data_IF_286670275856
#
_entry.id   IF_286670275856
#
_cell.length_a   1.000
_cell.length_b   1.000
_cell.length_c   1.000
_cell.angle_alpha   90.00
_cell.angle_beta   90.00
_cell.angle_gamma   90.00
#
_symmetry.space_group_name_H-M   'P 1'
#
loop_
_entity.id
_entity.type
_entity.pdbx_description
1 polymer ?
#
# COMPACT_ATOMS: atom_id res chain seq x y z
N UNK A 1 -27.94 27.69 9.61
CA UNK A 1 -27.68 26.54 9.74
C UNK A 1 -26.43 26.44 10.69
N UNK A 2 -26.45 25.34 11.76
CA UNK A 2 -25.45 25.20 12.83
C UNK A 2 -24.86 23.93 11.72
N UNK A 3 -23.62 24.15 11.54
CA UNK A 3 -22.91 22.75 11.13
C UNK A 3 -22.93 21.79 11.88
N UNK A 4 -23.14 20.61 11.22
CA UNK A 4 -22.94 19.33 12.31
C UNK A 4 -20.90 19.49 12.67
N UNK A 5 -21.21 19.44 13.80
CA UNK A 5 -19.99 19.52 14.21
C UNK A 5 -19.05 18.37 14.45
N UNK A 6 -18.77 18.08 13.09
CA UNK A 6 -18.06 16.63 12.85
C UNK A 6 -17.28 16.08 13.95
N UNK A 7 -17.37 15.36 14.85
CA UNK A 7 -16.46 15.08 16.47
C UNK A 7 -15.96 13.44 15.65
N UNK A 8 -14.56 14.14 15.25
CA UNK A 8 -13.75 13.46 14.96
C UNK A 8 -12.63 12.85 16.26
N UNK A 9 -13.01 11.95 16.53
CA UNK A 9 -11.54 11.20 17.86
C UNK A 9 -10.32 11.77 17.23
N UNK A 10 -9.77 12.25 17.39
CA UNK A 10 -8.35 11.97 17.34
C UNK A 10 -7.66 10.98 17.50
N UNK A 11 -7.71 9.67 18.83
CA UNK A 11 -7.16 8.76 18.78
C UNK A 11 -8.09 8.02 18.32
N UNK A 12 -8.89 7.50 17.65
CA UNK A 12 -9.42 6.50 16.46
C UNK A 12 -8.97 7.09 15.52
N UNK A 13 -8.58 8.13 14.93
CA UNK A 13 -8.14 8.66 14.07
C UNK A 13 -6.59 7.91 14.14
N UNK A 14 -5.84 8.31 15.16
CA UNK A 14 -4.56 7.68 15.19
C UNK A 14 -4.27 6.08 15.26
N UNK A 15 -5.78 5.60 15.69
CA UNK A 15 -5.49 4.39 16.05
C UNK A 15 -5.84 3.29 14.27
N UNK A 16 -6.89 4.50 13.68
CA UNK A 16 -7.08 3.76 11.78
C UNK A 16 -5.40 3.97 11.51
N UNK A 17 -5.03 5.31 11.39
CA UNK A 17 -3.53 5.46 10.85
C UNK A 17 -2.53 4.13 11.08
N UNK A 18 -2.28 3.45 12.21
CA UNK A 18 -1.46 2.21 12.74
C UNK A 18 -1.91 1.23 11.46
N UNK A 19 -3.67 1.28 11.69
CA UNK A 19 -4.11 -0.37 11.08
C UNK A 19 -3.86 0.03 9.17
N UNK A 20 -3.92 1.26 8.97
CA UNK A 20 -3.83 1.58 7.52
C UNK A 20 -2.48 0.86 7.20
N UNK A 21 -0.95 1.89 8.05
CA UNK A 21 -0.02 1.65 8.01
C UNK A 21 0.55 -0.08 8.06
N UNK A 22 -0.30 -0.56 8.87
CA UNK A 22 0.29 -2.02 8.83
C UNK A 22 -0.06 -2.97 7.94
N UNK A 23 -1.44 -3.33 7.39
CA UNK A 23 -1.96 -3.08 6.23
C UNK A 23 -1.03 -2.47 5.16
N UNK A 24 -0.67 -1.83 4.97
CA UNK A 24 0.58 -1.32 3.49
C UNK A 24 1.36 -1.91 4.00
N UNK A 25 2.25 -2.53 5.40
CA UNK A 25 3.61 -2.83 5.40
C UNK A 25 2.95 -4.39 4.70
N UNK A 26 2.02 -4.92 5.25
CA UNK A 26 1.79 -6.36 4.54
C UNK A 26 1.96 -6.48 3.54
N UNK A 27 1.06 -5.78 2.72
CA UNK A 27 1.07 -5.94 1.36
C UNK A 27 2.25 -5.55 0.38
N UNK A 28 2.95 -4.61 0.84
CA UNK A 28 4.71 -4.49 0.67
C UNK A 28 5.27 -5.66 0.76
N UNK A 29 5.19 -6.20 1.70
CA UNK A 29 5.73 -7.62 2.37
C UNK A 29 5.78 -8.73 1.10
N UNK A 30 4.26 -8.82 1.00
CA UNK A 30 3.81 -10.28 0.23
C UNK A 30 4.56 -9.93 -1.02
N UNK A 31 3.92 -9.00 -1.81
CA UNK A 31 4.24 -8.17 -3.08
C UNK A 31 6.21 -8.26 -3.74
N UNK A 32 6.70 -8.19 -2.07
CA UNK A 32 8.44 -8.52 -2.46
C UNK A 32 8.56 -9.74 -1.80
N UNK A 33 7.68 -10.55 -1.28
CA UNK A 33 8.23 -12.16 -1.13
C UNK A 33 7.76 -13.06 -2.87
N UNK A 34 6.86 -12.42 -2.97
CA UNK A 34 6.39 -12.95 -4.27
C UNK A 34 7.46 -12.46 -5.36
N UNK A 35 7.74 -11.43 -5.56
CA UNK A 35 9.57 -11.16 -6.42
C UNK A 35 10.22 -11.87 -5.84
N UNK A 36 10.97 -11.99 -5.02
CA UNK A 36 12.33 -12.84 -4.84
C UNK A 36 11.98 -14.51 -4.73
N UNK A 37 10.39 -14.50 -4.68
CA UNK A 37 10.33 -16.08 -5.17
C UNK A 37 10.43 -16.63 -6.50
N UNK A 38 9.70 -15.51 -7.50
CA UNK A 38 10.17 -15.50 -8.65
C UNK A 38 11.62 -15.36 -9.26
N UNK A 39 11.59 -14.61 -8.59
CA UNK A 39 12.87 -14.36 -9.17
C UNK A 39 14.42 -15.69 -8.83
N UNK A 40 13.63 -16.43 -8.18
CA UNK A 40 14.40 -17.53 -7.64
C UNK A 40 13.74 -18.71 -8.51
N UNK A 41 12.67 -18.72 -9.06
CA UNK A 41 12.56 -20.03 -10.15
C UNK A 41 12.58 -19.73 -11.55
N UNK A 42 12.41 -18.61 -12.08
CA UNK A 42 12.81 -17.61 -13.02
C UNK A 42 14.45 -17.04 -13.43
N UNK A 43 14.90 -17.84 -14.02
CA UNK A 43 16.25 -17.24 -14.76
C UNK A 43 16.32 -17.61 -16.42
N UNK A 44 16.27 -16.48 -17.04
CA UNK A 44 16.65 -16.29 -18.12
C UNK A 44 17.96 -17.14 -18.55
N UNK A 45 18.58 -17.56 -17.65
CA UNK A 45 19.90 -17.98 -17.96
C UNK A 45 19.59 -19.76 -18.14
N UNK A 46 19.19 -20.06 -17.49
CA UNK A 46 19.32 -22.06 -16.79
C UNK A 46 17.75 -22.46 -17.27
N UNK A 47 16.80 -22.44 -16.88
CA UNK A 47 15.43 -22.69 -17.63
C UNK A 47 14.19 -22.20 -17.62
N UNK A 48 13.45 -21.48 -18.74
CA UNK A 48 12.41 -21.27 -18.11
C UNK A 48 11.58 -22.58 -17.61
N UNK A 49 10.65 -22.23 -16.28
CA UNK A 49 9.99 -23.41 -16.16
C UNK A 49 8.27 -24.05 -17.23
N UNK A 50 8.40 -23.13 -17.64
CA UNK A 50 7.31 -23.54 -18.97
C UNK A 50 7.91 -23.94 -20.51
N UNK A 51 9.37 -24.06 -19.98
CA UNK A 51 10.11 -24.54 -21.23
C UNK A 51 10.50 -23.59 -22.62
N UNK A 52 11.43 -23.55 -23.23
CA UNK A 52 11.88 -22.88 -24.77
C UNK A 52 11.31 -22.86 -25.83
N UNK A 53 10.04 -23.84 -25.49
CA UNK A 53 9.77 -23.91 -27.39
C UNK A 53 9.00 -22.99 -27.95
N UNK A 54 8.27 -22.76 -28.84
CA UNK A 54 7.09 -22.48 -29.25
C UNK A 54 6.23 -21.72 -28.43
N UNK A 55 5.46 -22.76 -27.39
CA UNK A 55 4.31 -22.85 -26.70
C UNK A 55 4.61 -22.14 -25.28
N UNK A 56 5.77 -21.95 -24.62
CA UNK A 56 6.66 -21.47 -23.23
C UNK A 56 7.15 -19.98 -23.40
N UNK A 57 7.30 -20.04 -24.90
CA UNK A 57 8.15 -18.92 -25.71
C UNK A 57 6.54 -17.50 -25.67
N UNK A 58 5.65 -18.53 -26.15
CA UNK A 58 4.18 -17.66 -26.25
C UNK A 58 3.69 -17.22 -24.79
N UNK A 59 3.73 -18.05 -24.20
CA UNK A 59 2.92 -18.18 -23.04
C UNK A 59 3.28 -17.28 -21.92
N UNK A 60 4.74 -16.80 -21.65
CA UNK A 60 5.83 -15.94 -21.43
C UNK A 60 5.38 -14.94 -21.97
N UNK A 61 5.91 -14.92 -23.27
CA UNK A 61 6.29 -13.03 -24.13
C UNK A 61 5.22 -12.31 -24.68
N UNK A 62 4.42 -13.62 -24.87
CA UNK A 62 3.32 -13.08 -25.39
C UNK A 62 2.28 -11.65 -25.00
N UNK A 63 2.05 -10.70 -25.81
CA UNK A 63 1.17 -9.35 -25.39
C UNK A 63 0.27 -9.17 -24.04
N UNK A 64 0.09 -10.25 -23.99
CA UNK A 64 -0.88 -11.02 -22.22
C UNK A 64 -0.25 -11.70 -21.54
N UNK A 65 1.06 -12.29 -22.19
CA UNK A 65 1.55 -13.24 -21.44
C UNK A 65 1.81 -13.00 -19.91
N UNK A 66 2.25 -14.51 -19.42
CA UNK A 66 2.70 -14.32 -17.65
C UNK A 66 3.68 -13.34 -17.98
N UNK A 67 4.54 -12.42 -17.81
CA UNK A 67 5.71 -11.82 -17.48
C UNK A 67 4.86 -10.73 -17.62
N UNK A 68 4.20 -10.35 -18.39
CA UNK A 68 3.34 -8.85 -18.03
C UNK A 68 2.37 -9.01 -17.65
N UNK A 69 1.37 -10.04 -17.13
CA UNK A 69 0.00 -10.23 -15.97
C UNK A 69 1.19 -10.11 -14.95
N UNK A 70 2.65 -10.76 -14.60
CA UNK A 70 3.18 -10.91 -13.37
C UNK A 70 4.01 -9.11 -12.75
N UNK A 71 4.10 -8.73 -13.37
CA UNK A 71 4.66 -7.29 -13.62
C UNK A 71 3.80 -6.42 -13.54
N UNK A 72 2.39 -6.50 -13.72
CA UNK A 72 1.39 -5.24 -13.51
C UNK A 72 0.90 -5.80 -12.02
N UNK A 73 0.65 -7.14 -11.89
CA UNK A 73 0.08 -7.71 -10.61
C UNK A 73 1.30 -7.37 -9.29
N UNK A 74 2.40 -7.03 -9.69
CA UNK A 74 3.41 -7.05 -8.83
C UNK A 74 3.46 -5.48 -8.52
N UNK A 75 3.74 -4.39 -9.63
CA UNK A 75 3.79 -3.43 -9.62
C UNK A 75 2.42 -2.72 -9.10
N UNK A 76 0.94 -2.83 -9.28
CA UNK A 76 0.16 -2.57 -8.42
C UNK A 76 0.10 -3.13 -7.28
N UNK A 77 0.26 -4.16 -6.68
CA UNK A 77 0.57 -4.74 -5.12
C UNK A 77 1.33 -3.44 -4.32
N UNK A 78 2.18 -3.03 -4.80
CA UNK A 78 3.45 -2.39 -4.75
C UNK A 78 2.58 -0.30 -4.28
N UNK A 79 1.64 -0.24 -6.06
CA UNK A 79 1.31 1.13 -5.77
C UNK A 79 -0.04 1.14 -5.08
N UNK A 80 -0.79 0.05 -4.69
CA UNK A 80 -1.59 -0.22 -3.17
C UNK A 80 -1.02 0.22 -2.23
N UNK A 81 0.16 -0.70 -1.91
CA UNK A 81 0.90 -0.30 -0.72
C UNK A 81 1.15 1.22 -0.43
N UNK A 82 1.45 1.62 -1.44
CA UNK A 82 2.31 2.85 -1.71
C UNK A 82 0.91 3.84 -0.89
N UNK A 83 -0.33 3.62 -2.03
CA UNK A 83 -1.67 4.55 -1.45
C UNK A 83 -2.02 4.25 -0.20
N UNK A 84 -1.89 3.05 0.67
CA UNK A 84 -2.23 2.95 2.37
C UNK A 84 -0.95 3.32 3.13
N UNK A 85 -0.19 3.37 2.40
CA UNK A 85 1.07 4.68 3.21
C UNK A 85 0.81 5.59 3.55
N UNK A 86 0.40 6.19 2.20
CA UNK A 86 0.07 7.91 2.19
C UNK A 86 -1.19 7.95 2.58
N UNK A 87 -2.39 7.11 2.67
CA UNK A 87 -3.11 7.22 3.66
C UNK A 87 -3.01 7.43 4.93
N UNK A 88 -2.41 6.32 5.90
CA UNK A 88 -1.65 5.91 6.67
C UNK A 88 -1.24 7.63 7.89
N UNK A 89 -0.23 7.92 6.61
CA UNK A 89 0.06 9.35 7.22
C UNK A 89 -0.46 10.45 7.29
N UNK A 90 -1.62 10.72 6.45
CA UNK A 90 -2.34 12.07 6.13
C UNK A 90 -3.38 11.47 7.58
N UNK A 91 -3.64 10.17 8.08
CA UNK A 91 -4.72 9.82 8.77
C UNK A 91 -3.86 10.48 10.22
N UNK A 92 -2.58 10.40 10.25
CA UNK A 92 -1.56 10.75 11.12
C UNK A 92 -1.64 12.33 11.40
N UNK A 93 -1.27 12.71 10.41
CA UNK A 93 -1.23 13.74 10.37
C UNK A 93 -2.42 14.90 10.72
N UNK A 94 -4.05 14.10 9.99
CA UNK A 94 -4.95 15.11 10.69
C UNK A 94 -5.04 14.77 12.00
N UNK A 95 -4.99 14.02 13.05
CA UNK A 95 -4.88 13.63 14.32
C UNK A 95 -4.09 14.83 15.28
N UNK A 96 -2.98 14.55 14.72
CA UNK A 96 -2.09 16.05 15.50
C UNK A 96 -2.27 17.17 15.00
N UNK A 97 -3.09 17.86 13.94
CA UNK A 97 -3.55 18.87 14.11
C UNK A 97 -4.87 18.94 14.67
N UNK A 98 -5.68 17.97 14.42
CA UNK A 98 -7.16 18.17 15.74
C UNK A 98 -6.92 17.79 17.31
N UNK A 99 -5.67 17.71 17.59
CA UNK A 99 -5.18 17.44 18.73
C UNK A 99 -4.64 19.06 19.15
N UNK A 100 -3.77 19.26 18.43
CA UNK A 100 -3.09 20.32 18.37
C UNK A 100 -4.01 21.67 18.50
N UNK A 101 -5.18 21.84 17.78
CA UNK A 101 -5.88 22.71 17.50
C UNK A 101 -7.08 22.97 18.98
N UNK A 102 -7.49 21.32 19.31
CA UNK A 102 -7.86 21.46 20.64
C UNK A 102 -6.79 22.05 21.64
N UNK A 103 -5.51 21.70 22.07
CA UNK A 103 -4.79 22.47 22.97
C UNK A 103 -4.81 23.87 22.50
N UNK A 104 -5.00 24.64 21.47
CA UNK A 104 -4.95 26.17 21.48
C UNK A 104 -6.03 26.38 21.74
N UNK A 105 -7.38 26.27 21.83
CA UNK A 105 -8.71 26.74 21.29
C UNK A 105 -8.48 26.25 23.11
N UNK A 106 -8.91 25.54 23.69
CA UNK A 106 -8.84 25.31 25.60
C UNK A 106 -7.59 26.56 26.29
N UNK A 107 -6.81 26.86 25.85
CA UNK A 107 -6.08 27.63 26.56
C UNK A 107 -6.47 29.26 26.18
N UNK A 108 -7.43 29.36 25.56
CA UNK A 108 -7.74 30.62 24.80
C UNK A 108 -9.28 31.11 25.90
N UNK A 109 -9.93 29.70 26.09
CA UNK A 109 -11.06 30.38 26.82
C UNK A 109 -10.70 30.05 28.36
N UNK A 110 -9.69 29.69 28.85
CA UNK A 110 -9.38 30.03 30.19
C UNK A 110 -8.81 31.23 31.01
N UNK A 111 -8.89 32.46 30.38
CA UNK A 111 -8.19 33.54 30.81
C UNK A 111 -9.61 34.62 31.36
#
# INVERSE_FOLDING_TARGET
MAADRVEVDPQKLRRASELTGELSAKVAATAEKLRNTLAGIESDATTMPWGNDKRGKKFAQGEKGYQAARKNLLDGATGAAQTLHDMSEGQREAADSLTGTDHASGGQLGK
#
